data_IF_997936976401
#
_entry.id   IF_997936976401
#
_cell.length_a   1.000
_cell.length_b   1.000
_cell.length_c   1.000
_cell.angle_alpha   90.00
_cell.angle_beta   90.00
_cell.angle_gamma   90.00
#
_symmetry.space_group_name_H-M   'P 1'
#
loop_
_entity.id
_entity.type
_entity.pdbx_description
1 polymer ?
#
# COMPACT_ATOMS: atom_id res chain seq x y z
N UNK A 1 22.62 -27.12 -14.63
CA UNK A 1 21.70 -25.24 -14.88
C UNK A 1 22.00 -25.34 -13.56
N UNK A 2 22.69 -23.64 -12.95
CA UNK A 2 22.98 -23.53 -11.97
C UNK A 2 22.39 -23.61 -10.67
N UNK A 3 22.03 -23.72 -9.52
CA UNK A 3 21.05 -23.67 -8.38
C UNK A 3 20.83 -22.41 -7.98
N UNK A 4 21.76 -21.54 -8.70
CA UNK A 4 21.33 -19.76 -8.53
C UNK A 4 19.93 -19.65 -9.72
N UNK A 5 20.27 -20.25 -10.97
CA UNK A 5 19.54 -19.95 -11.88
C UNK A 5 18.02 -20.97 -11.64
N UNK A 6 17.79 -21.93 -10.84
CA UNK A 6 16.27 -22.64 -10.17
C UNK A 6 16.05 -21.79 -9.12
N UNK A 7 16.88 -21.37 -8.74
CA UNK A 7 16.77 -20.13 -7.07
C UNK A 7 15.68 -18.67 -7.83
N UNK A 8 16.60 -18.09 -9.01
CA UNK A 8 16.14 -16.74 -9.12
C UNK A 8 15.15 -16.90 -10.70
N UNK A 9 15.59 -17.78 -11.60
CA UNK A 9 14.22 -18.26 -12.80
C UNK A 9 13.83 -19.60 -11.75
N UNK A 10 12.81 -20.10 -11.47
CA UNK A 10 11.96 -21.01 -11.34
C UNK A 10 11.13 -21.20 -12.24
N UNK A 11 11.05 -22.69 -13.06
CA UNK A 11 9.99 -22.89 -13.64
C UNK A 11 8.92 -23.21 -13.04
N UNK A 12 8.64 -22.96 -11.95
CA UNK A 12 7.54 -23.18 -11.54
C UNK A 12 6.98 -24.44 -10.75
N UNK A 13 7.10 -24.31 -9.55
CA UNK A 13 6.19 -24.20 -8.74
C UNK A 13 6.08 -23.37 -7.14
N UNK A 14 5.60 -22.23 -7.53
CA UNK A 14 5.62 -20.92 -6.80
C UNK A 14 4.12 -21.61 -5.55
N UNK A 15 4.06 -21.74 -4.31
CA UNK A 15 2.84 -21.91 -3.29
C UNK A 15 1.96 -21.05 -3.77
N UNK A 16 2.50 -19.81 -4.27
CA UNK A 16 1.73 -18.66 -4.81
C UNK A 16 0.81 -18.39 -6.03
N UNK A 17 1.13 -19.49 -7.01
CA UNK A 17 0.20 -19.71 -7.94
C UNK A 17 -1.43 -20.57 -7.60
N UNK A 18 -1.47 -20.53 -6.46
CA UNK A 18 -2.88 -21.11 -5.89
C UNK A 18 -3.55 -20.08 -4.92
N UNK A 19 -2.42 -18.93 -4.41
CA UNK A 19 -3.39 -18.00 -3.72
C UNK A 19 -3.84 -17.12 -4.69
N UNK A 20 -5.31 -17.46 -5.14
CA UNK A 20 -6.07 -17.09 -6.04
C UNK A 20 -6.95 -17.77 -7.41
N UNK A 21 -6.90 -18.33 -6.98
CA UNK A 21 -7.65 -20.02 -7.71
C UNK A 21 -6.53 -21.05 -8.72
N UNK A 22 -6.96 -21.86 -9.05
CA UNK A 22 -6.01 -22.69 -9.27
C UNK A 22 -6.19 -22.76 -11.21
N UNK A 23 -6.21 -21.33 -11.90
CA UNK A 23 -6.93 -20.93 -13.39
C UNK A 23 -4.97 -20.24 -13.66
N UNK A 24 -4.14 -21.56 -14.54
CA UNK A 24 -3.15 -20.80 -15.13
C UNK A 24 -3.13 -19.42 -16.33
N UNK A 25 -2.16 -18.84 -16.20
CA UNK A 25 -2.01 -17.92 -17.23
C UNK A 25 -2.93 -16.28 -16.89
N UNK A 26 -2.89 -15.60 -18.17
CA UNK A 26 -3.60 -14.04 -17.50
C UNK A 26 -4.64 -14.26 -16.67
N UNK A 27 -5.73 -15.23 -16.44
CA UNK A 27 -6.84 -15.34 -15.48
C UNK A 27 -5.95 -15.03 -13.73
N UNK A 28 -5.37 -16.02 -13.92
CA UNK A 28 -4.11 -15.83 -12.28
C UNK A 28 -3.78 -14.69 -12.07
N UNK A 29 -2.92 -14.26 -12.76
CA UNK A 29 -2.39 -12.76 -12.63
C UNK A 29 -3.55 -11.37 -12.34
N UNK A 30 -4.22 -11.60 -13.13
CA UNK A 30 -5.80 -10.45 -12.81
C UNK A 30 -6.76 -11.18 -11.46
N UNK A 31 -6.46 -11.96 -11.44
CA UNK A 31 -7.27 -12.31 -9.64
C UNK A 31 -5.91 -11.56 -8.64
N UNK A 32 -5.09 -12.13 -8.71
CA UNK A 32 -4.45 -11.82 -8.13
C UNK A 32 -4.68 -9.91 -7.31
N UNK A 33 -3.97 -9.25 -9.18
CA UNK A 33 -4.43 -8.07 -8.96
C UNK A 33 -5.60 -7.62 -8.47
N UNK A 34 -6.75 -7.87 -8.50
CA UNK A 34 -8.25 -7.94 -7.57
C UNK A 34 -7.86 -7.61 -6.48
N UNK A 35 -7.47 -9.20 -5.84
CA UNK A 35 -7.09 -9.36 -4.39
C UNK A 35 -6.24 -8.17 -4.04
N UNK A 36 -5.25 -7.97 -4.48
CA UNK A 36 -4.34 -6.66 -3.63
C UNK A 36 -4.98 -5.65 -4.13
N UNK A 37 -6.08 -5.34 -4.95
CA UNK A 37 -6.58 -3.82 -5.33
C UNK A 37 -7.36 -3.61 -3.65
N UNK A 38 -8.07 -4.92 -3.58
CA UNK A 38 -9.30 -5.04 -2.82
C UNK A 38 -8.57 -4.46 -1.38
N UNK A 39 -7.51 -5.64 -1.09
CA UNK A 39 -6.63 -5.38 0.03
C UNK A 39 -6.43 -4.11 0.84
N UNK A 40 -5.62 -3.35 -0.59
CA UNK A 40 -5.04 -2.02 -0.91
C UNK A 40 -5.86 -0.73 -0.43
N UNK A 41 -6.89 -1.05 -1.22
CA UNK A 41 -8.37 -0.07 -1.17
C UNK A 41 -8.90 -0.24 0.25
N UNK A 42 -9.20 -1.41 1.04
CA UNK A 42 -9.85 -1.79 1.93
C UNK A 42 -8.88 -0.66 3.21
N UNK A 43 -7.26 -1.28 3.16
CA UNK A 43 -6.83 -0.58 4.31
C UNK A 43 -6.84 1.12 4.05
N UNK A 44 -6.57 1.70 2.81
CA UNK A 44 -6.45 3.24 2.38
C UNK A 44 -7.94 3.71 2.91
N UNK A 45 -9.09 3.30 2.55
CA UNK A 45 -10.37 3.76 2.88
C UNK A 45 -10.67 3.43 4.19
N UNK A 46 -10.30 3.05 5.08
CA UNK A 46 -10.51 2.20 6.41
C UNK A 46 -10.18 3.24 7.29
N UNK A 47 -8.45 3.75 6.66
CA UNK A 47 -7.86 4.53 7.57
C UNK A 47 -8.20 5.94 7.21
N UNK A 48 -8.72 6.37 5.78
CA UNK A 48 -9.11 7.42 5.74
C UNK A 48 -10.37 7.95 6.58
N UNK A 49 -11.23 7.16 6.24
CA UNK A 49 -12.26 6.91 7.52
C UNK A 49 -12.24 7.14 8.80
N UNK A 50 -11.42 6.55 9.53
CA UNK A 50 -10.96 6.18 10.72
C UNK A 50 -10.35 8.12 11.15
N UNK A 51 -9.62 8.49 10.53
CA UNK A 51 -8.79 9.92 10.37
C UNK A 51 -9.89 10.64 10.71
N UNK A 52 -10.77 10.94 9.49
CA UNK A 52 -12.04 11.73 9.06
C UNK A 52 -12.87 11.37 10.57
N UNK A 53 -13.57 10.77 11.24
CA UNK A 53 -14.32 10.41 12.05
C UNK A 53 -13.87 10.49 13.26
N UNK A 54 -12.54 10.24 13.75
CA UNK A 54 -11.39 10.45 14.91
C UNK A 54 -10.91 11.48 14.93
N UNK A 55 -10.63 12.55 14.17
CA UNK A 55 -9.67 13.94 14.70
C UNK A 55 -10.43 15.05 13.99
N UNK A 56 -11.89 14.60 13.81
CA UNK A 56 -12.90 16.12 13.26
C UNK A 56 -12.63 17.03 14.68
N UNK A 57 -12.48 17.79 14.79
CA UNK A 57 -12.82 19.28 15.50
C UNK A 57 -14.05 19.29 15.75
N UNK A 58 -14.17 19.51 17.12
CA UNK A 58 -15.56 19.44 17.89
C UNK A 58 -15.77 20.95 18.27
N UNK A 59 -16.98 20.80 18.44
CA UNK A 59 -17.36 22.27 19.04
C UNK A 59 -16.69 22.83 20.52
N UNK A 60 -16.02 23.89 20.63
CA UNK A 60 -14.98 23.82 22.21
C UNK A 60 -13.84 23.37 22.53
N UNK A 61 -12.85 22.53 21.00
CA UNK A 61 -11.84 22.37 20.94
C UNK A 61 -10.89 23.54 20.90
N UNK A 62 -10.16 23.85 21.88
CA UNK A 62 -9.43 24.98 21.25
C UNK A 62 -8.46 24.90 20.13
N UNK A 63 -8.52 26.06 19.39
CA UNK A 63 -8.03 26.58 17.90
C UNK A 63 -6.66 25.67 17.88
N UNK A 64 -6.31 25.00 16.18
CA UNK A 64 -5.93 24.21 16.37
C UNK A 64 -4.13 25.63 16.74
N UNK A 65 -2.75 25.03 17.37
CA UNK A 65 -1.88 25.77 17.35
C UNK A 65 -1.17 25.93 16.29
N UNK A 66 -1.41 25.05 15.39
CA UNK A 66 -0.92 25.16 14.22
C UNK A 66 -1.65 26.45 13.28
N UNK A 67 -2.56 26.80 13.63
CA UNK A 67 -3.86 28.17 12.60
C UNK A 67 -2.73 28.46 11.40
N UNK A 68 -3.30 28.81 10.40
CA UNK A 68 -2.60 29.58 9.50
C UNK A 68 -2.71 30.93 9.97
N UNK A 69 -1.29 31.47 9.46
CA UNK A 69 -1.29 32.82 10.63
C UNK A 69 -0.34 33.31 9.36
N UNK A 70 -1.77 34.77 8.84
CA UNK A 70 -0.70 35.64 7.76
C UNK A 70 0.64 36.06 8.11
N UNK A 71 1.36 35.81 6.67
CA UNK A 71 2.99 36.45 6.37
C UNK A 71 4.27 35.64 7.39
N UNK A 72 3.41 34.16 7.85
CA UNK A 72 3.90 33.21 8.58
C UNK A 72 4.32 31.56 7.67
N UNK A 73 5.52 31.13 7.12
CA UNK A 73 5.26 29.84 6.51
C UNK A 73 4.61 28.90 7.27
N UNK A 74 3.72 27.70 7.31
CA UNK A 74 3.16 27.02 7.82
C UNK A 74 3.96 26.11 8.54
N UNK A 75 4.05 25.42 9.90
CA UNK A 75 4.67 24.30 10.13
C UNK A 75 4.71 23.02 9.41
N UNK A 76 6.35 22.76 9.38
CA UNK A 76 5.88 20.96 8.40
C UNK A 76 5.65 20.33 9.25
N UNK A 77 4.66 19.73 8.78
CA UNK A 77 3.88 18.34 9.10
C UNK A 77 4.39 17.06 9.05
N UNK A 78 5.10 16.99 7.65
CA UNK A 78 6.01 15.51 7.55
C UNK A 78 6.67 14.97 7.91
N UNK A 79 6.23 13.39 8.55
CA UNK A 79 7.53 12.55 9.09
C UNK A 79 8.05 11.52 7.80
N UNK A 80 9.40 11.64 7.77
CA UNK A 80 10.19 10.61 6.88
C UNK A 80 9.91 9.77 7.09
N UNK A 81 9.81 8.85 8.18
CA UNK A 81 9.48 7.53 8.36
C UNK A 81 7.96 7.00 7.68
N UNK A 82 7.27 7.96 7.94
CA UNK A 82 5.70 7.65 7.44
C UNK A 82 5.76 8.14 5.94
N UNK A 83 6.51 8.52 5.46
CA UNK A 83 6.72 8.79 3.97
C UNK A 83 7.47 7.92 3.53
N UNK A 84 8.21 7.27 3.71
CA UNK A 84 9.38 6.12 3.43
C UNK A 84 8.42 5.12 3.82
N UNK A 85 7.31 4.94 4.45
CA UNK A 85 6.89 3.36 4.64
C UNK A 85 5.70 3.72 3.43
N UNK A 86 4.68 4.81 3.41
CA UNK A 86 3.62 4.58 2.45
C UNK A 86 4.29 4.86 0.79
N UNK A 87 6.20 5.02 0.56
CA UNK A 87 6.68 4.79 -0.67
C UNK A 87 6.72 3.37 -0.82
N UNK A 88 7.87 2.66 0.14
CA UNK A 88 8.55 1.36 0.19
C UNK A 88 7.06 0.31 -0.01
N UNK A 89 5.98 0.60 1.15
CA UNK A 89 5.63 -0.61 1.02
C UNK A 89 4.58 -0.59 -0.52
N UNK A 90 4.01 0.13 -1.02
CA UNK A 90 3.28 -0.34 -2.40
C UNK A 90 4.30 -0.52 -3.70
N UNK A 91 5.32 0.13 -3.17
CA UNK A 91 6.62 -0.24 -4.35
C UNK A 91 6.81 -1.92 -4.56
N UNK A 92 6.49 -2.16 -2.98
CA UNK A 92 7.27 -4.06 -3.04
C UNK A 92 5.76 -4.46 -3.36
N UNK A 93 4.69 -4.13 -3.25
CA UNK A 93 3.51 -4.98 -3.86
C UNK A 93 3.79 -4.73 -5.26
N UNK A 94 4.09 -3.75 -5.99
CA UNK A 94 4.08 -3.82 -7.54
C UNK A 94 5.29 -4.40 -7.84
N UNK A 95 6.34 -4.42 -7.35
CA UNK A 95 7.55 -5.53 -7.92
C UNK A 95 7.05 -6.93 -7.66
N UNK A 96 6.99 -7.62 -6.85
CA UNK A 96 5.83 -9.02 -6.76
C UNK A 96 4.87 -8.53 -7.99
N UNK A 97 3.79 -7.77 -8.27
CA UNK A 97 3.03 -8.29 -8.93
C UNK A 97 3.14 -8.10 -10.49
N UNK A 98 4.52 -7.16 -10.78
CA UNK A 98 5.68 -7.70 -11.74
C UNK A 98 6.35 -8.36 -11.81
N UNK A 99 6.72 -9.16 -10.71
CA UNK A 99 7.48 -10.57 -10.77
C UNK A 99 6.51 -11.81 -11.21
N UNK A 100 5.50 -11.99 -10.69
CA UNK A 100 4.36 -12.86 -11.13
C UNK A 100 3.87 -12.63 -12.70
N UNK A 101 3.86 -11.34 -12.89
CA UNK A 101 3.09 -10.78 -14.21
C UNK A 101 3.46 -11.60 -15.55
#
# INVERSE_FOLDING_TARGET
MSLLEDIIISDNPSIWHDFGGTSPGYAGITWQMMIWSIITGLLVFVWMAYNLIMFKHKEGDPEHKDGLKAGFFPHERGDPKIEITWTVAPLILVIWLTYIS
#
